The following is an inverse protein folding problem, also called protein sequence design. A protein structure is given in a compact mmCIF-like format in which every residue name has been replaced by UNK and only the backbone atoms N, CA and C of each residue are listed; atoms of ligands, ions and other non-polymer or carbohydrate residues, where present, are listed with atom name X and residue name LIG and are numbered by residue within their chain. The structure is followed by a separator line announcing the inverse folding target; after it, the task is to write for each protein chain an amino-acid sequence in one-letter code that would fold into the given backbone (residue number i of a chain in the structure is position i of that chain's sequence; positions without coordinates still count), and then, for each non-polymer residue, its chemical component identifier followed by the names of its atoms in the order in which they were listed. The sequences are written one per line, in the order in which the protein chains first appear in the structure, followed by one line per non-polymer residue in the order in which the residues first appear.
data_IF_190972854724
#
_entry.id   IF_190972854724
#
_cell.length_a   1.000
_cell.length_b   1.000
_cell.length_c   1.000
_cell.angle_alpha   90.00
_cell.angle_beta   90.00
_cell.angle_gamma   90.00
#
_symmetry.space_group_name_H-M   'P 1'
#
loop_
_entity.id
_entity.type
_entity.pdbx_description
1 polymer ?
#
# COMPACT_ATOMS: atom_id res chain seq x y z
N UNK A 1 -1.12 11.01 15.56
CA UNK A 1 -1.86 10.44 15.95
C UNK A 1 -2.43 9.21 14.60
N UNK A 2 -1.85 10.05 13.18
CA UNK A 2 -1.51 8.93 12.46
C UNK A 2 -1.24 7.48 12.23
N UNK A 3 0.16 7.21 13.31
CA UNK A 3 0.53 6.05 13.51
C UNK A 3 -0.49 5.40 14.56
N UNK A 4 -1.45 6.07 15.14
CA UNK A 4 -2.07 5.49 15.80
C UNK A 4 -3.29 4.91 15.14
N UNK A 5 -4.08 5.68 14.10
CA UNK A 5 -5.18 4.92 14.15
C UNK A 5 -4.96 3.79 12.37
N UNK A 6 -3.62 3.67 12.04
CA UNK A 6 -3.02 3.01 10.98
C UNK A 6 -2.61 1.86 11.52
N UNK A 7 -2.33 1.89 12.93
CA UNK A 7 -2.18 0.69 13.88
C UNK A 7 -2.73 -0.89 13.59
N UNK A 8 -4.24 -0.42 13.31
CA UNK A 8 -5.56 -1.38 13.29
C UNK A 8 -6.31 -0.60 12.15
N UNK A 9 -5.64 -1.10 11.13
CA UNK A 9 -6.38 -0.54 10.05
C UNK A 9 -7.83 -0.81 9.67
N UNK A 10 -7.93 -1.88 10.22
CA UNK A 10 -9.65 -2.89 10.24
C UNK A 10 -10.22 -2.08 11.20
N UNK A 11 -9.79 -1.79 12.58
CA UNK A 11 -10.57 -1.19 13.53
C UNK A 11 -10.69 0.53 12.53
N UNK A 12 -10.04 1.09 12.09
CA UNK A 12 -10.26 2.26 11.82
C UNK A 12 -11.05 2.27 10.65
N UNK A 13 -11.13 1.22 9.49
CA UNK A 13 -11.99 1.28 8.44
C UNK A 13 -13.31 1.52 8.62
N UNK A 14 -13.51 -0.24 9.94
CA UNK A 14 -14.97 0.09 10.20
C UNK A 14 -15.71 1.09 11.13
N UNK A 15 -14.56 1.66 11.77
CA UNK A 15 -14.78 3.38 12.40
C UNK A 15 -15.20 4.18 11.19
N UNK A 16 -14.99 4.24 10.24
CA UNK A 16 -15.18 5.03 9.29
C UNK A 16 -16.42 4.63 8.51
N UNK A 17 -16.46 3.53 8.30
CA UNK A 17 -17.91 3.03 7.34
C UNK A 17 -18.97 3.53 8.51
N UNK A 18 -19.06 3.02 9.87
CA UNK A 18 -20.07 3.27 10.94
C UNK A 18 -20.22 4.89 10.62
N UNK A 19 -18.78 5.99 10.43
CA UNK A 19 -19.45 7.06 10.37
C UNK A 19 -19.96 7.49 9.19
N UNK A 20 -19.76 6.68 8.14
CA UNK A 20 -19.90 7.68 7.11
C UNK A 20 -21.60 7.09 6.69
N UNK A 21 -22.23 5.45 7.68
CA UNK A 21 -23.42 5.57 7.35
C UNK A 21 -24.27 6.21 7.98
N UNK A 22 -23.90 6.50 9.33
CA UNK A 22 -24.69 7.19 9.68
C UNK A 22 -24.96 8.81 9.82
N UNK A 23 -23.50 9.22 8.55
CA UNK A 23 -23.97 10.78 7.88
C UNK A 23 -24.65 11.14 6.86
N UNK A 24 -24.88 9.81 6.09
CA UNK A 24 -25.46 9.29 4.64
C UNK A 24 -26.90 9.67 5.29
N UNK A 25 -27.61 8.76 6.43
CA UNK A 25 -28.95 8.62 7.15
C UNK A 25 -29.13 10.71 7.27
N UNK A 26 -28.32 10.65 7.94
CA UNK A 26 -28.30 12.28 8.68
C UNK A 26 -28.52 13.32 7.27
N UNK A 27 -27.73 13.31 6.46
CA UNK A 27 -27.81 14.17 5.16
C UNK A 27 -28.77 13.57 4.29
N UNK A 28 -29.41 12.32 3.70
CA UNK A 28 -30.62 12.15 3.37
C UNK A 28 -31.60 12.75 4.02
N UNK A 29 -31.94 12.61 5.33
CA UNK A 29 -33.00 12.60 5.77
C UNK A 29 -33.58 14.38 5.85
N UNK A 30 -31.79 15.36 6.23
CA UNK A 30 -32.34 17.14 6.13
C UNK A 30 -32.00 17.04 4.64
N UNK A 31 -31.23 16.64 3.67
CA UNK A 31 -31.43 17.04 2.11
C UNK A 31 -33.11 16.87 1.29
N UNK A 32 -33.29 15.53 1.76
CA UNK A 32 -34.98 14.62 1.42
C UNK A 32 -36.01 16.07 2.02
N UNK A 33 -35.54 16.93 3.26
CA UNK A 33 -36.90 17.97 3.54
C UNK A 33 -36.22 18.99 2.72
N UNK A 34 -35.32 19.12 2.22
CA UNK A 34 -35.34 20.15 1.67
C UNK A 34 -35.81 20.26 -0.19
N UNK A 35 -35.25 19.11 -0.46
CA UNK A 35 -35.78 18.81 -1.82
C UNK A 35 -37.49 18.72 -2.05
N UNK A 36 -37.94 18.42 -1.05
CA UNK A 36 -38.95 18.24 -0.95
C UNK A 36 -39.48 19.61 -1.01
N UNK A 37 -38.96 20.39 -0.45
CA UNK A 37 -39.93 22.01 -0.36
C UNK A 37 -39.31 22.78 -1.78
N UNK A 38 -38.15 22.39 -2.16
CA UNK A 38 -37.62 23.18 -3.74
C UNK A 38 -38.29 22.32 -4.32
N UNK A 39 -39.40 21.29 -4.49
CA UNK A 39 -39.42 20.81 -5.61
C UNK A 39 -40.95 20.35 -5.08
N UNK A 40 -42.07 21.28 -5.03
CA UNK A 40 -43.01 21.21 -4.42
C UNK A 40 -44.12 20.48 -6.25
N UNK A 41 -43.66 19.46 -6.37
CA UNK A 41 -44.72 18.31 -7.35
C UNK A 41 -45.97 17.53 -6.59
N UNK A 42 -46.84 18.24 -6.98
CA UNK A 42 -48.02 17.37 -6.02
C UNK A 42 -48.32 16.19 -6.99
N UNK A 43 -49.01 15.24 -6.43
CA UNK A 43 -49.69 14.03 -6.87
C UNK A 43 -48.61 12.72 -7.25
N UNK A 44 -48.79 11.53 -7.82
CA UNK A 44 -48.04 10.03 -7.73
C UNK A 44 -46.54 10.36 -9.07
N UNK A 45 -46.57 11.46 -9.76
CA UNK A 45 -45.87 11.02 -11.13
C UNK A 45 -44.58 12.71 -10.35
N UNK A 46 -44.91 13.25 -9.41
CA UNK A 46 -43.85 14.25 -8.53
C UNK A 46 -43.42 13.94 -7.86
N UNK A 47 -44.34 12.48 -6.82
CA UNK A 47 -43.61 11.80 -5.65
C UNK A 47 -42.22 10.89 -6.57
N UNK A 48 -42.62 10.51 -7.53
CA UNK A 48 -41.55 9.69 -8.30
C UNK A 48 -40.39 10.62 -9.15
N UNK A 49 -40.25 11.72 -9.51
CA UNK A 49 -39.65 12.47 -10.04
C UNK A 49 -39.02 12.94 -8.46
N UNK A 50 -39.63 13.52 -7.90
CA UNK A 50 -38.92 14.08 -6.42
C UNK A 50 -37.85 13.27 -5.90
N UNK A 51 -38.42 11.94 -6.10
CA UNK A 51 -37.74 10.44 -5.12
C UNK A 51 -36.46 10.00 -6.23
N UNK A 52 -36.37 10.17 -7.37
CA UNK A 52 -35.34 10.15 -8.42
C UNK A 52 -34.16 11.02 -8.51
N UNK A 53 -34.79 12.62 -8.46
CA UNK A 53 -33.69 13.58 -8.29
C UNK A 53 -33.39 13.73 -7.06
N UNK A 54 -33.45 13.29 -5.80
CA UNK A 54 -33.23 13.60 -4.60
C UNK A 54 -32.49 12.42 -4.33
N UNK A 55 -32.49 10.72 -4.91
CA UNK A 55 -31.42 10.22 -4.73
C UNK A 55 -30.50 10.26 -6.03
N UNK A 56 -30.66 11.02 -6.98
CA UNK A 56 -29.36 10.92 -7.97
C UNK A 56 -28.64 12.40 -6.96
N UNK A 57 -29.04 13.30 -6.72
CA UNK A 57 -28.81 14.66 -6.08
C UNK A 57 -28.21 14.28 -4.55
N UNK A 58 -28.31 13.28 -3.42
CA UNK A 58 -27.61 12.55 -2.72
C UNK A 58 -26.77 11.88 -2.83
N UNK A 59 -26.81 11.03 -3.91
CA UNK A 59 -25.82 10.08 -3.69
C UNK A 59 -24.27 10.79 -5.19
N UNK A 60 -24.77 11.80 -5.37
CA UNK A 60 -23.73 12.26 -6.36
C UNK A 60 -23.09 13.70 -5.15
N UNK A 61 -23.60 13.81 -4.39
CA UNK A 61 -23.19 14.89 -3.49
C UNK A 61 -22.39 14.23 -1.92
N UNK A 62 -23.45 13.66 -1.47
CA UNK A 62 -23.14 13.22 -0.22
C UNK A 62 -22.12 11.86 -0.40
N UNK A 63 -21.92 11.21 -1.31
CA UNK A 63 -21.43 9.86 -1.05
C UNK A 63 -20.19 9.98 -2.69
N UNK A 64 -20.78 10.50 -3.97
CA UNK A 64 -19.63 10.45 -4.88
C UNK A 64 -18.57 11.49 -4.83
N UNK A 65 -19.06 12.54 -4.97
CA UNK A 65 -17.94 13.48 -5.47
C UNK A 65 -16.99 13.44 -3.92
N UNK A 66 -17.29 13.84 -3.24
CA UNK A 66 -16.51 13.69 -1.99
C UNK A 66 -15.56 12.48 -1.68
N UNK A 67 -15.95 11.30 -2.27
CA UNK A 67 -15.15 9.97 -2.36
C UNK A 67 -14.10 10.18 -3.65
N UNK A 68 -14.00 10.65 -4.64
CA UNK A 68 -13.59 10.90 -5.77
C UNK A 68 -12.40 12.28 -5.28
N UNK A 69 -12.71 12.81 -4.50
CA UNK A 69 -12.07 14.10 -4.30
C UNK A 69 -10.93 13.36 -3.13
N UNK A 70 -11.61 12.97 -2.50
CA UNK A 70 -10.26 12.19 -0.97
C UNK A 70 -9.48 10.92 -1.52
N UNK A 71 -9.76 10.91 -2.97
CA UNK A 71 -9.04 9.73 -3.57
C UNK A 71 -8.17 10.28 -4.43
N UNK A 72 -8.19 11.46 -4.93
CA UNK A 72 -7.02 11.89 -5.57
C UNK A 72 -6.06 12.88 -4.69
N UNK A 73 -6.78 13.73 -3.38
CA UNK A 73 -6.02 14.51 -2.84
C UNK A 73 -5.89 13.53 -1.17
N UNK A 74 -5.62 12.26 -1.28
CA UNK A 74 -5.67 11.50 -0.25
C UNK A 74 -4.34 11.75 0.47
N UNK A 75 -3.17 11.75 0.42
CA UNK A 75 -2.10 12.19 1.21
C UNK A 75 -2.33 13.60 2.07
N UNK A 76 -3.18 14.64 1.62
CA UNK A 76 -3.28 16.26 2.04
C UNK A 76 -3.75 16.18 3.02
N UNK A 77 -4.88 15.22 2.64
CA UNK A 77 -6.43 15.45 3.20
C UNK A 77 -6.69 14.29 4.91
N UNK A 78 -6.31 13.52 4.03
CA UNK A 78 -5.43 12.26 5.52
C UNK A 78 -4.76 13.47 6.76
N UNK A 79 -3.96 13.69 6.18
CA UNK A 79 -3.26 14.48 7.22
C UNK A 79 -4.01 15.93 8.14
N UNK A 80 -4.71 16.72 6.89
CA UNK A 80 -5.66 17.22 7.20
C UNK A 80 -6.91 17.21 8.21
N UNK A 81 -7.47 16.09 7.84
CA UNK A 81 -8.68 15.26 8.68
C UNK A 81 -8.09 14.81 9.35
N UNK A 82 -6.80 14.10 10.12
CA UNK A 82 -6.37 13.46 10.96
C UNK A 82 -6.89 13.43 12.59
N UNK A 83 -6.90 14.65 12.97
CA UNK A 83 -7.27 14.98 14.18
C UNK A 83 -8.88 14.70 14.57
N UNK A 84 -9.91 15.38 13.16
CA UNK A 84 -11.53 14.97 12.96
C UNK A 84 -11.43 13.22 13.37
N UNK A 85 -11.44 12.95 12.36
CA UNK A 85 -11.11 11.00 12.34
C UNK A 85 -10.59 10.56 13.61
N UNK A 86 -9.65 10.94 14.20
CA UNK A 86 -9.29 10.53 15.46
C UNK A 86 -9.98 10.53 16.43
N UNK A 87 -10.58 12.12 16.72
CA UNK A 87 -12.15 12.10 17.06
C UNK A 87 -13.21 10.90 17.29
N UNK A 88 -13.74 10.76 15.86
CA UNK A 88 -14.86 9.62 16.09
C UNK A 88 -14.01 8.15 16.03
N UNK A 89 -12.93 8.28 15.59
CA UNK A 89 -12.07 7.16 16.20
C UNK A 89 -12.61 6.52 17.54
N UNK A 90 -11.98 7.29 18.51
CA UNK A 90 -12.56 7.32 20.14
C UNK A 90 -14.01 7.19 20.35
N UNK A 91 -14.84 7.70 19.13
CA UNK A 91 -16.10 7.63 19.40
C UNK A 91 -16.93 6.96 19.32
N UNK A 92 -16.42 5.99 17.79
CA UNK A 92 -17.21 4.99 17.83
C UNK A 92 -16.33 3.51 17.95
N UNK A 93 -15.57 3.45 18.68
CA UNK A 93 -14.54 2.66 19.04
C UNK A 93 -15.17 1.48 19.67
N UNK A 94 -16.36 1.23 20.72
CA UNK A 94 -17.26 0.47 21.20
C UNK A 94 -17.70 -0.11 20.00
N UNK A 95 -18.73 0.48 19.05
CA UNK A 95 -19.16 -0.40 18.00
C UNK A 95 -18.55 -0.57 16.98
N UNK A 96 -17.28 -0.43 16.42
CA UNK A 96 -16.46 -0.88 15.57
C UNK A 96 -15.69 -2.08 16.00
N UNK A 97 -15.26 -2.07 17.56
CA UNK A 97 -14.73 -3.25 18.23
C UNK A 97 -15.82 -4.73 18.17
N UNK A 98 -16.97 -4.06 18.34
CA UNK A 98 -18.45 -4.75 18.85
C UNK A 98 -18.65 -5.82 16.97
N UNK A 99 -18.40 -4.64 15.61
CA UNK A 99 -18.21 -4.91 14.57
C UNK A 99 -17.18 -6.18 14.43
N UNK A 100 -16.19 -6.03 14.60
CA UNK A 100 -14.48 -6.54 14.49
C UNK A 100 -15.08 -7.82 15.42
N UNK A 101 -15.93 -8.10 16.10
CA UNK A 101 -15.91 -9.41 17.31
C UNK A 101 -16.44 -10.19 16.65
N UNK A 102 -17.85 -9.62 15.79
CA UNK A 102 -18.58 -10.14 15.07
C UNK A 102 -18.48 -10.97 13.77
N UNK A 103 -17.50 -10.32 13.01
CA UNK A 103 -16.59 -10.48 11.46
C UNK A 103 -15.72 -11.91 11.87
N UNK A 104 -14.71 -11.15 13.28
CA UNK A 104 -14.28 -12.81 13.95
C UNK A 104 -14.74 -13.87 14.32
N UNK A 105 -15.85 -13.55 14.85
CA UNK A 105 -16.59 -14.79 15.20
C UNK A 105 -17.02 -15.56 13.78
N UNK A 106 -17.74 -14.89 12.77
CA UNK A 106 -18.19 -15.43 11.61
C UNK A 106 -17.10 -16.10 11.10
N UNK A 107 -15.97 -15.67 11.13
CA UNK A 107 -14.67 -15.82 10.49
C UNK A 107 -14.19 -17.76 10.40
N UNK A 108 -13.61 -17.35 12.03
CA UNK A 108 -13.86 -18.76 13.13
C UNK A 108 -14.97 -19.71 12.82
N UNK A 109 -16.39 -19.17 12.58
CA UNK A 109 -16.81 -20.46 12.37
C UNK A 109 -17.43 -21.09 11.39
N UNK A 110 -17.03 -20.06 10.68
CA UNK A 110 -17.84 -20.47 9.09
C UNK A 110 -15.93 -20.85 8.12
N UNK A 111 -14.82 -19.98 8.57
CA UNK A 111 -13.79 -20.11 7.27
C UNK A 111 -12.82 -20.95 8.25
N UNK A 112 -12.68 -21.36 9.47
CA UNK A 112 -11.90 -21.73 10.21
C UNK A 112 -10.36 -21.21 10.12
N UNK A 113 -10.40 -19.52 9.55
CA UNK A 113 -9.00 -18.59 9.53
C UNK A 113 -9.18 -18.03 10.31
N UNK A 114 -8.00 -17.53 11.31
CA UNK A 114 -7.63 -16.50 12.42
C UNK A 114 -8.05 -15.53 11.83
N UNK A 115 -8.42 -14.24 12.66
CA UNK A 115 -9.24 -13.05 12.40
C UNK A 115 -7.90 -11.77 11.97
N UNK A 116 -8.29 -10.83 11.81
CA UNK A 116 -7.35 -9.92 11.87
C UNK A 116 -6.06 -9.35 12.09
N UNK A 117 -4.84 -10.60 11.22
CA UNK A 117 -3.91 -10.49 11.00
C UNK A 117 -3.15 -9.47 10.03
N UNK A 118 -3.18 -8.21 10.80
CA UNK A 118 -2.03 -7.22 9.90
C UNK A 118 -0.71 -7.84 9.53
N UNK A 119 -1.52 -7.94 8.53
CA UNK A 119 -0.30 -8.73 7.73
C UNK A 119 1.17 -7.67 7.21
N UNK A 120 1.84 -7.11 8.50
CA UNK A 120 3.28 -6.35 8.49
C UNK A 120 4.52 -6.98 7.74
N UNK A 121 4.49 -8.31 7.09
CA UNK A 121 5.68 -8.12 6.28
C UNK A 121 5.35 -7.75 5.15
N UNK A 122 6.50 -6.67 4.77
CA UNK A 122 6.42 -6.25 3.15
C UNK A 122 6.92 -7.29 2.44
N UNK A 123 6.22 -7.63 1.28
CA UNK A 123 6.90 -8.30 0.18
C UNK A 123 8.62 -7.80 -0.10
N UNK A 124 9.98 -8.61 -0.56
CA UNK A 124 10.58 -8.59 -1.38
C UNK A 124 10.43 -6.75 -2.27
N UNK A 125 9.29 -7.71 -2.97
CA UNK A 125 9.18 -6.33 -4.19
C UNK A 125 8.36 -4.85 -3.67
N UNK A 126 8.00 -4.92 -2.46
CA UNK A 126 7.07 -3.99 -1.96
C UNK A 126 8.19 -3.01 -1.46
N UNK A 127 9.00 -3.44 -0.33
CA UNK A 127 9.84 -2.82 -0.12
C UNK A 127 11.01 -1.84 -1.08
N UNK A 128 11.52 -2.84 -2.34
CA UNK A 128 12.45 -1.82 -3.44
C UNK A 128 11.10 -1.22 -4.22
N UNK A 129 9.78 -1.37 -4.16
CA UNK A 129 8.96 -0.07 -4.55
C UNK A 129 9.00 1.07 -3.44
N UNK A 130 9.04 0.86 -2.38
CA UNK A 130 8.60 2.38 -1.30
C UNK A 130 9.92 2.73 -1.39
N UNK A 131 11.17 2.35 -1.62
CA UNK A 131 12.49 3.09 -0.99
C UNK A 131 12.34 4.00 -2.85
N UNK A 132 11.86 2.80 -3.91
CA UNK A 132 12.28 4.07 -4.99
C UNK A 132 11.19 5.32 -5.23
N UNK A 133 9.65 4.86 -5.21
CA UNK A 133 8.84 6.00 -4.43
C UNK A 133 9.34 6.89 -3.66
N UNK A 134 9.72 6.75 -2.14
CA UNK A 134 9.98 7.79 -1.42
C UNK A 134 11.74 8.77 -1.69
N UNK A 135 12.65 8.63 -2.93
CA UNK A 135 13.93 8.73 -2.95
C UNK A 135 13.93 9.90 -4.36
N UNK A 136 12.45 9.17 -5.06
CA UNK A 136 12.22 10.16 -6.57
C UNK A 136 11.77 11.86 -5.36
N UNK A 137 11.47 11.79 -4.49
CA UNK A 137 10.88 13.41 -3.55
C UNK A 137 12.49 14.02 -3.50
N UNK A 138 13.12 13.54 -3.73
CA UNK A 138 14.66 13.93 -3.19
C UNK A 138 15.38 14.75 -4.56
N UNK A 139 15.79 15.65 -4.48
CA UNK A 139 16.53 16.29 -5.27
C UNK A 139 18.13 16.57 -5.33
N UNK A 140 18.95 15.34 -4.79
CA UNK A 140 20.28 15.23 -4.34
C UNK A 140 20.38 13.54 -5.28
N UNK A 141 20.93 13.88 -6.39
CA UNK A 141 20.79 13.17 -7.32
C UNK A 141 22.27 12.01 -7.67
N UNK A 142 23.85 12.55 -6.91
CA UNK A 142 24.66 11.87 -7.05
C UNK A 142 24.87 10.54 -5.79
N UNK A 143 24.96 10.94 -4.64
CA UNK A 143 25.20 9.96 -3.50
C UNK A 143 24.26 8.91 -3.49
N UNK A 144 23.08 9.38 -3.24
CA UNK A 144 21.58 8.77 -3.31
C UNK A 144 21.60 7.55 -4.49
N UNK A 145 21.96 7.59 -5.28
CA UNK A 145 21.49 6.45 -6.15
C UNK A 145 22.68 5.25 -6.13
N UNK A 146 23.63 5.78 -5.63
CA UNK A 146 25.00 4.48 -5.66
C UNK A 146 24.50 3.60 -4.61
N UNK A 147 23.47 4.60 -3.22
CA UNK A 147 22.85 3.35 -1.92
C UNK A 147 21.75 2.54 -2.34
N UNK A 148 21.01 3.53 -3.42
CA UNK A 148 19.87 2.70 -3.48
C UNK A 148 20.30 1.40 -4.56
N UNK A 149 21.36 1.60 -5.45
CA UNK A 149 21.81 0.51 -6.26
C UNK A 149 22.11 -0.49 -5.73
N UNK A 150 23.29 -0.71 -4.63
CA UNK A 150 23.72 -1.27 -4.03
C UNK A 150 22.33 -2.18 -2.85
N UNK A 151 21.66 -1.00 -2.72
CA UNK A 151 20.22 -2.16 -1.65
C UNK A 151 19.45 -3.21 -2.49
N UNK A 152 18.99 -2.38 -4.02
CA UNK A 152 18.48 -3.30 -5.09
C UNK A 152 19.11 -4.35 -5.28
N UNK A 153 20.85 -4.40 -5.61
CA UNK A 153 21.25 -5.15 -5.82
C UNK A 153 21.42 -6.36 -4.85
N UNK A 154 21.37 -6.03 -3.34
CA UNK A 154 21.37 -7.00 -2.39
C UNK A 154 20.05 -7.70 -2.17
N UNK A 155 19.00 -7.02 -2.48
CA UNK A 155 17.72 -7.38 -2.44
C UNK A 155 17.51 -8.69 -3.53
N UNK A 156 18.28 -8.65 -4.91
CA UNK A 156 18.31 -9.09 -6.16
C UNK A 156 18.88 -10.67 -5.89
N UNK A 157 20.37 -10.35 -4.95
CA UNK A 157 21.31 -10.88 -4.74
C UNK A 157 20.81 -12.49 -4.63
N UNK A 158 20.09 -12.61 -3.42
CA UNK A 158 19.18 -13.37 -3.19
C UNK A 158 18.41 -14.46 -3.96
N UNK A 159 18.07 -14.13 -5.22
CA UNK A 159 17.53 -14.76 -6.18
C UNK A 159 18.71 -15.80 -7.59
N UNK A 160 20.06 -14.33 -7.59
CA UNK A 160 21.27 -14.45 -8.41
C UNK A 160 21.76 -15.96 -8.39
N UNK A 161 22.00 -16.95 -9.41
CA UNK A 161 22.99 -17.97 -9.46
C UNK A 161 23.94 -17.68 -9.62
N UNK A 162 24.70 -18.77 -9.24
CA UNK A 162 26.38 -18.82 -9.36
C UNK A 162 26.73 -18.56 -10.66
N UNK A 163 25.76 -19.72 -11.81
CA UNK A 163 26.11 -19.77 -12.78
C UNK A 163 26.25 -18.67 -14.22
N UNK A 164 25.26 -17.77 -13.32
CA UNK A 164 25.19 -15.84 -13.78
C UNK A 164 25.96 -15.16 -13.78
N UNK A 165 26.90 -15.68 -13.38
CA UNK A 165 28.18 -14.77 -12.11
C UNK A 165 29.61 -15.16 -12.68
N UNK A 166 29.63 -16.48 -12.82
CA UNK A 166 30.92 -17.42 -12.54
C UNK A 166 31.74 -17.06 -14.21
N UNK A 167 32.74 -17.27 -14.17
CA UNK A 167 33.83 -17.53 -15.68
C UNK A 167 33.23 -18.23 -16.47
N UNK A 168 32.98 -18.70 -17.57
CA UNK A 168 32.39 -19.66 -18.07
C UNK A 168 33.69 -20.27 -18.69
N UNK A 169 34.16 -21.74 -18.53
CA UNK A 169 34.83 -22.93 -18.44
C UNK A 169 35.97 -22.25 -19.48
N UNK A 170 35.14 -21.69 -20.74
CA UNK A 170 36.18 -22.23 -21.99
C UNK A 170 37.18 -20.56 -22.17
N UNK A 171 36.78 -19.54 -20.82
CA UNK A 171 37.55 -18.39 -20.33
C UNK A 171 38.16 -18.60 -19.17
N UNK A 172 38.37 -19.31 -18.67
CA UNK A 172 39.42 -19.79 -17.24
C UNK A 172 40.69 -19.76 -17.93
N UNK A 173 41.39 -18.92 -17.34
CA UNK A 173 42.85 -19.50 -17.16
C UNK A 173 43.26 -20.36 -16.54
N UNK A 174 43.68 -21.84 -16.98
CA UNK A 174 44.61 -23.11 -16.53
C UNK A 174 45.64 -23.06 -17.19
N UNK A 175 46.43 -23.59 -15.94
CA UNK A 175 47.95 -24.38 -16.51
C UNK A 175 47.53 -25.79 -16.11
N UNK A 176 48.41 -26.75 -17.02
CA UNK A 176 48.49 -28.27 -16.74
C UNK A 176 49.37 -28.22 -15.13
N UNK A 177 49.52 -29.32 -14.16
CA UNK A 177 49.67 -29.77 -13.30
C UNK A 177 51.59 -30.63 -13.67
N UNK A 178 51.62 -30.48 -14.90
CA UNK A 178 53.15 -30.18 -14.93
C UNK A 178 54.00 -29.04 -15.27
N UNK A 179 53.14 -27.48 -15.63
CA UNK A 179 53.78 -26.89 -15.56
C UNK A 179 54.83 -26.25 -14.70
N UNK A 180 55.60 -25.53 -15.45
CA UNK A 180 57.18 -25.42 -14.31
C UNK A 180 56.42 -24.04 -13.56
N UNK A 181 57.34 -24.12 -12.24
CA UNK A 181 56.76 -22.76 -11.61
C UNK A 181 57.22 -21.23 -12.34
N UNK A 182 58.35 -21.80 -13.30
CA UNK A 182 58.80 -20.57 -13.82
C UNK A 182 57.96 -19.67 -14.99
N UNK A 183 56.78 -20.72 -15.77
CA UNK A 183 56.23 -20.37 -16.66
C UNK A 183 54.81 -20.45 -15.98
N UNK A 184 54.74 -20.00 -14.67
CA UNK A 184 53.41 -20.13 -13.82
C UNK A 184 53.69 -18.68 -13.57
N UNK A 185 54.98 -18.62 -13.19
CA UNK A 185 55.21 -17.01 -12.67
C UNK A 185 55.18 -16.00 -13.55
N UNK A 186 55.26 -16.08 -14.99
CA UNK A 186 54.82 -15.52 -16.03
C UNK A 186 53.76 -15.36 -16.66
N UNK A 187 53.15 -16.91 -16.20
CA UNK A 187 51.68 -16.52 -16.59
C UNK A 187 50.61 -15.46 -15.19
N UNK A 188 51.08 -15.43 -14.30
CA UNK A 188 50.84 -15.05 -13.20
C UNK A 188 50.87 -13.16 -13.42
N UNK A 189 51.97 -12.89 -14.19
CA UNK A 189 52.86 -11.74 -14.23
C UNK A 189 52.02 -11.23 -15.60
N UNK A 190 51.61 -11.57 -16.34
CA UNK A 190 51.28 -11.20 -17.54
C UNK A 190 49.59 -11.33 -17.78
N UNK A 191 48.72 -11.71 -16.70
CA UNK A 191 47.75 -11.95 -16.51
C UNK A 191 47.08 -10.56 -15.28
N UNK A 192 48.26 -10.76 -14.22
CA UNK A 192 47.64 -9.86 -12.89
C UNK A 192 46.55 -10.68 -12.71
N UNK A 193 46.29 -11.86 -12.30
CA UNK A 193 45.02 -12.60 -11.96
C UNK A 193 46.17 -13.20 -9.94
N UNK A 194 45.33 -13.02 -9.08
CA UNK A 194 45.38 -13.60 -7.84
C UNK A 194 45.34 -14.72 -7.71
N UNK A 195 44.76 -15.43 -8.77
CA UNK A 195 44.73 -17.31 -8.15
C UNK A 195 44.59 -17.82 -9.78
N UNK A 196 45.16 -18.90 -10.27
CA UNK A 196 45.23 -19.46 -11.54
C UNK A 196 45.02 -21.05 -10.88
N UNK A 197 44.20 -21.69 -12.12
CA UNK A 197 43.68 -23.02 -12.01
C UNK A 197 44.58 -24.09 -12.83
N UNK A 198 45.32 -25.21 -11.90
CA UNK A 198 45.57 -25.89 -12.18
C UNK A 198 44.43 -27.37 -12.38
#
# INVERSE_FOLDING_TARGET
ILKKITKRPSKFIATMLVGNNIALVVYGFFMGAVLMRLIPLEGIAGLLVQTLISTLVILLTAEFLPKVFFQIYANQLVKIFALPAYLFYLLFSVISEFIIWISDLVLKIFFKTEGDAVQLSFSKVELGNYITEQMESYEELDELDTEIQIFQNALEFSEVKAREVMIPRTEIVAVDIETTPKELGKIFTETGLSKILV
#
